data_IF_429799077808
#
_entry.id   IF_429799077808
#
_cell.length_a   1.000
_cell.length_b   1.000
_cell.length_c   1.000
_cell.angle_alpha   90.00
_cell.angle_beta   90.00
_cell.angle_gamma   90.00
#
_symmetry.space_group_name_H-M   'P 1'
#
loop_
_entity.id
_entity.type
_entity.pdbx_description
1 polymer ?
#
# COMPACT_ATOMS: atom_id res chain seq x y z
N UNK A 1 -8.66 0.10 6.54
CA UNK A 1 -8.65 0.60 5.13
C UNK A 1 -9.81 -0.09 4.48
N UNK A 2 -10.36 0.79 3.29
CA UNK A 2 -11.36 -0.20 2.59
C UNK A 2 -10.95 0.59 0.73
N UNK A 3 -10.11 0.07 0.13
CA UNK A 3 -9.59 0.77 -0.89
C UNK A 3 -9.58 -0.90 -1.93
N UNK A 4 -10.93 -0.44 -2.97
CA UNK A 4 -10.72 -1.50 -3.78
C UNK A 4 -9.70 -0.91 -5.18
N UNK A 5 -8.90 -1.45 -5.21
CA UNK A 5 -7.97 -1.44 -6.41
C UNK A 5 -8.41 -2.41 -7.47
N UNK A 6 -8.03 -1.47 -8.87
CA UNK A 6 -8.42 -1.95 -10.34
C UNK A 6 -7.16 -2.63 -10.79
N UNK A 7 -5.34 -2.31 -10.06
CA UNK A 7 -4.38 -2.66 -10.74
C UNK A 7 -3.91 -3.15 -9.17
N UNK A 8 -2.50 -4.36 -9.50
CA UNK A 8 -1.28 -4.11 -8.79
C UNK A 8 -0.65 -2.70 -8.31
N UNK A 9 -0.90 -2.58 -7.17
CA UNK A 9 -0.42 -1.14 -6.79
C UNK A 9 1.30 -1.71 -6.04
N UNK A 10 2.38 -1.41 -6.93
CA UNK A 10 3.83 -1.63 -7.14
C UNK A 10 4.84 -0.83 -7.69
N UNK A 11 6.08 -0.04 -7.01
CA UNK A 11 6.89 0.67 -7.93
C UNK A 11 6.72 -0.01 -9.37
N UNK A 12 7.53 -0.98 -9.40
CA UNK A 12 7.42 -1.80 -11.09
C UNK A 12 6.38 -2.38 -11.89
N UNK A 13 4.83 -1.48 -11.82
CA UNK A 13 4.00 -2.05 -12.29
C UNK A 13 3.34 -0.83 -12.60
N UNK A 14 2.59 -1.48 -13.82
CA UNK A 14 1.81 0.00 -14.21
C UNK A 14 0.47 -0.15 -13.59
N UNK A 15 0.64 1.11 -12.50
CA UNK A 15 -0.70 1.14 -11.53
C UNK A 15 -1.55 2.31 -12.06
N UNK A 16 -2.70 2.43 -11.50
CA UNK A 16 -3.20 3.02 -11.98
C UNK A 16 -4.01 3.86 -11.30
N UNK A 17 -4.18 5.20 -12.48
CA UNK A 17 -4.08 6.38 -11.29
C UNK A 17 -5.41 7.19 -10.62
N UNK A 18 -6.08 6.34 -10.66
CA UNK A 18 -7.56 6.81 -9.70
C UNK A 18 -7.17 5.71 -8.20
N UNK A 19 -7.06 4.55 -8.55
CA UNK A 19 -5.67 4.12 -7.42
C UNK A 19 -4.83 4.50 -6.57
N UNK A 20 -4.19 5.42 -7.31
CA UNK A 20 -2.68 6.78 -6.85
C UNK A 20 -3.31 7.30 -5.62
N UNK A 21 -4.74 8.26 -6.21
CA UNK A 21 -5.02 9.16 -5.58
C UNK A 21 -5.93 8.36 -4.37
N UNK A 22 -6.67 6.94 -4.52
CA UNK A 22 -7.57 6.80 -3.10
C UNK A 22 -6.27 6.16 -2.18
N UNK A 23 -5.57 5.67 -2.70
CA UNK A 23 -4.07 5.24 -1.82
C UNK A 23 -3.62 6.53 -1.28
N UNK A 24 -2.87 7.27 -1.95
CA UNK A 24 -2.80 8.75 -1.11
C UNK A 24 -3.64 9.28 -0.07
N UNK A 25 -5.16 9.72 -0.65
CA UNK A 25 -6.11 10.04 0.19
C UNK A 25 -5.90 9.51 1.44
N UNK A 26 -6.29 7.82 1.58
CA UNK A 26 -6.11 7.26 2.58
C UNK A 26 -5.05 7.68 3.75
N UNK A 27 -3.75 6.76 3.26
CA UNK A 27 -2.46 7.53 4.10
C UNK A 27 -2.17 8.50 4.57
N UNK A 28 -2.64 9.44 3.80
CA UNK A 28 -2.91 11.02 4.54
C UNK A 28 -4.33 11.13 5.51
N UNK A 29 -5.15 10.21 5.37
CA UNK A 29 -6.14 10.54 6.44
C UNK A 29 -5.70 9.67 7.44
N UNK A 30 -4.40 8.75 7.73
CA UNK A 30 -4.14 7.70 8.73
C UNK A 30 -2.70 8.54 9.17
N UNK A 31 -2.30 9.74 8.56
CA UNK A 31 -1.23 10.61 8.54
C UNK A 31 0.46 9.80 8.04
N UNK A 32 0.52 9.33 7.45
CA UNK A 32 1.33 8.48 6.44
C UNK A 32 1.86 8.85 5.63
N UNK A 33 1.01 9.85 5.04
CA UNK A 33 1.42 10.81 3.65
C UNK A 33 0.77 12.35 4.10
N UNK A 34 1.78 12.81 3.39
CA UNK A 34 1.57 14.63 3.29
C UNK A 34 1.63 14.55 1.63
N UNK A 35 0.44 15.84 1.37
CA UNK A 35 0.42 16.01 0.07
C UNK A 35 1.49 16.90 -0.50
N UNK A 36 1.99 17.34 -1.62
CA UNK A 36 2.64 18.73 -1.71
C UNK A 36 1.77 19.95 -1.76
N UNK A 37 2.15 20.49 -1.01
CA UNK A 37 1.15 22.00 -0.50
C UNK A 37 0.90 22.91 -2.13
N UNK A 38 1.43 22.54 -3.08
CA UNK A 38 1.43 23.22 -4.32
C UNK A 38 -0.12 22.59 -5.49
N UNK A 39 0.25 21.11 -5.34
CA UNK A 39 -0.40 20.14 -6.20
C UNK A 39 -1.62 19.07 -5.70
N UNK A 40 -1.14 19.29 -3.94
CA UNK A 40 -2.20 18.37 -3.42
C UNK A 40 -1.90 17.01 -3.71
N UNK A 41 -2.67 16.22 -3.65
CA UNK A 41 -3.20 14.68 -3.69
C UNK A 41 -2.94 14.35 -5.91
N UNK A 42 -2.06 14.03 -6.31
CA UNK A 42 -2.02 13.50 -7.52
C UNK A 42 -2.12 12.45 -7.99
N UNK A 43 -2.39 11.62 -9.05
CA UNK A 43 -2.48 10.37 -9.85
C UNK A 43 -0.84 9.97 -9.81
N UNK A 44 -0.01 10.23 -9.47
CA UNK A 44 1.39 9.90 -9.98
C UNK A 44 1.87 9.45 -8.42
N UNK A 45 2.33 8.10 -8.87
CA UNK A 45 3.10 7.05 -7.96
C UNK A 45 4.32 7.17 -7.66
N UNK A 46 4.58 8.72 -7.05
CA UNK A 46 5.92 8.87 -6.31
C UNK A 46 6.17 8.00 -5.39
N UNK A 47 7.89 8.60 -4.97
CA UNK A 47 8.48 7.21 -3.82
C UNK A 47 7.77 7.31 -2.18
N UNK A 48 7.23 8.81 -2.51
CA UNK A 48 6.62 9.47 -1.04
C UNK A 48 5.23 8.25 -0.79
N UNK A 49 4.69 7.94 -1.58
CA UNK A 49 3.46 6.73 -1.52
C UNK A 49 4.05 5.66 -1.05
N UNK A 50 4.67 4.94 -1.98
CA UNK A 50 5.40 3.61 -1.33
C UNK A 50 5.91 3.88 -0.07
N UNK A 51 6.98 4.62 0.17
CA UNK A 51 7.04 4.71 1.72
C UNK A 51 6.34 4.94 2.64
N UNK A 52 5.12 5.85 2.90
CA UNK A 52 3.57 5.93 3.29
C UNK A 52 3.18 4.57 3.39
N UNK A 53 3.40 3.59 2.51
CA UNK A 53 2.44 2.31 2.57
C UNK A 53 3.41 1.48 3.05
N UNK A 54 4.84 1.77 3.23
CA UNK A 54 5.62 0.29 3.89
C UNK A 54 5.17 1.20 5.65
N UNK A 55 5.22 2.02 5.94
CA UNK A 55 5.42 2.68 7.38
C UNK A 55 4.19 2.27 7.62
N UNK A 56 2.82 2.52 6.81
CA UNK A 56 1.54 1.68 7.27
C UNK A 56 1.72 0.15 7.85
N UNK A 57 2.10 -0.56 6.07
CA UNK A 57 2.55 -1.68 6.70
C UNK A 57 3.09 -2.03 8.14
N UNK A 58 4.33 -1.62 8.29
CA UNK A 58 5.36 -1.84 10.00
C UNK A 58 4.16 -1.83 10.81
N UNK A 59 3.43 -0.53 11.02
CA UNK A 59 3.04 -0.34 11.75
C UNK A 59 1.28 -1.13 12.11
N UNK A 60 1.11 -1.75 11.03
CA UNK A 60 -0.36 -2.71 11.39
C UNK A 60 0.87 -4.05 11.07
N UNK A 61 1.90 -4.48 11.48
CA UNK A 61 2.49 -5.58 11.70
C UNK A 61 2.37 -6.87 10.57
N UNK A 62 2.48 -6.04 9.30
CA UNK A 62 2.48 -6.65 8.16
C UNK A 62 4.04 -6.48 7.58
N UNK A 63 4.57 -7.24 6.75
CA UNK A 63 5.45 -7.20 5.86
C UNK A 63 5.83 -5.70 5.03
N UNK A 64 6.32 -4.79 5.23
CA UNK A 64 6.81 -3.34 4.68
C UNK A 64 6.99 -3.45 3.48
N UNK A 65 6.58 -4.03 2.27
CA UNK A 65 6.79 -4.55 1.06
C UNK A 65 6.55 -2.94 0.29
N UNK A 66 5.42 -1.84 0.52
CA UNK A 66 5.36 -0.84 -0.26
C UNK A 66 4.34 -1.38 -1.36
N UNK A 67 3.49 -2.61 -1.64
CA UNK A 67 3.18 -2.74 -2.61
C UNK A 67 1.52 -3.22 -1.89
N UNK A 68 0.67 -3.18 -2.80
CA UNK A 68 -0.96 -3.55 -2.45
C UNK A 68 -1.60 -4.47 -3.61
N UNK A 69 -2.33 -5.64 -3.63
CA UNK A 69 -3.50 -5.98 -4.25
C UNK A 69 -4.67 -6.27 -4.69
N UNK A 70 -5.26 -6.24 -5.35
CA UNK A 70 -6.57 -5.87 -5.95
C UNK A 70 -7.05 -7.57 -5.05
N UNK A 71 -8.34 -7.63 -4.48
CA UNK A 71 -8.58 -8.20 -3.41
C UNK A 71 -7.48 -8.99 -2.34
N UNK A 72 -6.76 -8.55 -2.20
CA UNK A 72 -5.34 -9.12 -0.96
C UNK A 72 -5.66 -7.78 0.10
N UNK A 73 -5.73 -8.71 1.19
CA UNK A 73 -5.64 -7.80 2.13
C UNK A 73 -4.41 -6.64 3.08
N UNK A 74 -4.10 -6.74 2.13
CA UNK A 74 -3.37 -5.35 2.68
C UNK A 74 -3.97 -4.20 2.99
N UNK A 75 -4.95 -4.22 2.65
CA UNK A 75 -6.15 -2.79 3.01
C UNK A 75 -6.54 -3.04 4.44
N UNK A 76 -7.15 -4.51 4.55
CA UNK A 76 -7.90 -4.61 5.96
C UNK A 76 -7.61 -5.47 6.57
N UNK A 77 -6.84 -4.66 8.24
CA UNK A 77 -6.27 -5.26 9.09
C UNK A 77 -6.73 -7.08 9.02
N UNK A 78 -5.55 -8.03 8.35
CA UNK A 78 -5.86 -9.26 8.85
C UNK A 78 -5.65 -9.53 10.52
N UNK A 79 -6.94 -9.56 11.12
CA UNK A 79 -6.59 -10.20 12.38
C UNK A 79 -6.76 -11.72 12.32
N UNK A 80 -5.45 -12.23 11.70
CA UNK A 80 -5.04 -13.98 11.80
C UNK A 80 -5.45 -14.36 10.27
N UNK A 81 -4.75 -14.52 9.84
CA UNK A 81 -4.48 -15.43 8.51
C UNK A 81 -3.15 -15.34 7.42
N UNK A 82 -2.09 -15.35 8.22
CA UNK A 82 -0.83 -15.44 7.12
C UNK A 82 -0.35 -17.16 7.27
N UNK A 83 -1.23 -18.06 6.65
CA UNK A 83 -0.87 -19.09 6.28
C UNK A 83 0.18 -18.91 4.97
N UNK A 84 1.41 -18.58 5.61
CA UNK A 84 2.79 -18.75 4.84
C UNK A 84 2.90 -20.08 4.86
N UNK A 85 2.35 -21.01 3.42
CA UNK A 85 2.43 -21.97 3.09
C UNK A 85 3.65 -22.05 2.28
N UNK A 86 4.83 -22.34 2.42
CA UNK A 86 5.99 -22.43 1.94
C UNK A 86 7.39 -21.91 2.68
N UNK A 87 8.10 -23.05 3.43
CA UNK A 87 9.15 -22.89 4.53
C UNK A 87 10.24 -22.94 3.46
N UNK A 88 11.58 -22.74 4.45
CA UNK A 88 12.70 -22.23 3.65
C UNK A 88 13.62 -23.66 3.77
N UNK A 89 13.74 -23.95 2.46
CA UNK A 89 14.83 -25.38 1.96
C UNK A 89 16.41 -24.51 2.10
N UNK A 90 16.95 -24.43 3.64
CA UNK A 90 18.29 -24.48 3.78
C UNK A 90 18.60 -24.73 5.04
N UNK A 91 18.98 -26.06 4.93
CA UNK A 91 19.68 -27.32 5.66
C UNK A 91 20.70 -28.13 4.32
#
# INVERSE_FOLDING_TARGET
MNIKLNKPFAANSAVDEFDVRQIKKALNRLGYYQPYEKTGITGIPDAAVFEALKAFQKDQGLRPTGTARPGNETVTKPGSEAKMNGGPGWI
#
